data_IF_729716836308
#
_entry.id   IF_729716836308
#
_cell.length_a   1.000
_cell.length_b   1.000
_cell.length_c   1.000
_cell.angle_alpha   90.00
_cell.angle_beta   90.00
_cell.angle_gamma   90.00
#
_symmetry.space_group_name_H-M   'P 1'
#
loop_
_entity.id
_entity.type
_entity.pdbx_description
1 polymer ?
#
# COMPACT_ATOMS: atom_id res chain seq x y z
N UNK A 1 -23.85 17.38 -21.17
CA UNK A 1 -24.24 15.75 -20.70
C UNK A 1 -22.54 16.48 -20.01
N UNK A 2 -23.52 15.87 -18.40
CA UNK A 2 -22.52 16.00 -17.50
C UNK A 2 -22.65 15.53 -16.26
N UNK A 3 -23.36 14.61 -16.37
CA UNK A 3 -23.83 12.89 -15.25
C UNK A 3 -22.72 11.99 -15.15
N UNK A 4 -21.58 11.32 -15.87
CA UNK A 4 -20.60 10.19 -15.65
C UNK A 4 -19.65 10.39 -15.04
N UNK A 5 -19.15 12.24 -14.88
CA UNK A 5 -18.02 12.31 -13.96
C UNK A 5 -18.62 12.28 -12.69
N UNK A 6 -19.83 12.57 -12.27
CA UNK A 6 -20.05 12.43 -10.78
C UNK A 6 -20.11 11.59 -9.93
N UNK A 7 -20.51 10.05 -10.70
CA UNK A 7 -20.22 8.36 -10.51
C UNK A 7 -18.93 8.24 -10.57
N UNK A 8 -18.54 8.42 -11.30
CA UNK A 8 -16.91 8.63 -10.91
C UNK A 8 -16.05 8.86 -10.17
N UNK A 9 -16.23 10.14 -9.86
CA UNK A 9 -15.99 10.85 -8.41
C UNK A 9 -16.44 10.16 -7.28
N UNK A 10 -17.79 9.78 -7.01
CA UNK A 10 -18.14 8.77 -5.72
C UNK A 10 -17.13 8.06 -5.86
N UNK A 11 -16.83 6.61 -6.76
CA UNK A 11 -16.40 5.39 -7.00
C UNK A 11 -15.17 5.85 -5.95
N UNK A 12 -14.51 6.99 -6.75
CA UNK A 12 -13.31 7.25 -6.53
C UNK A 12 -13.05 7.64 -5.08
N UNK A 13 -13.80 8.27 -4.33
CA UNK A 13 -13.81 8.90 -3.13
C UNK A 13 -14.16 7.65 -2.16
N UNK A 14 -15.35 6.84 -2.68
CA UNK A 14 -15.26 5.29 -1.58
C UNK A 14 -14.02 4.39 -1.73
N UNK A 15 -13.30 4.49 -2.90
CA UNK A 15 -12.15 3.83 -2.44
C UNK A 15 -10.64 4.49 -1.63
N UNK A 16 -10.64 5.71 -1.81
CA UNK A 16 -10.30 6.78 -0.98
C UNK A 16 -10.53 6.62 0.71
N UNK A 17 -11.63 6.54 0.95
CA UNK A 17 -12.45 6.09 2.69
C UNK A 17 -11.63 4.45 2.70
N UNK A 18 -11.19 3.62 1.91
CA UNK A 18 -10.55 2.57 2.24
C UNK A 18 -9.76 2.34 2.09
N UNK A 19 -8.84 3.20 1.78
CA UNK A 19 -7.27 3.04 1.60
C UNK A 19 -6.65 3.39 2.85
N UNK A 20 -6.09 2.86 4.14
CA UNK A 20 -5.23 2.88 5.39
C UNK A 20 -4.42 4.31 4.80
N UNK A 21 -4.14 4.56 6.56
CA UNK A 21 -3.15 5.20 6.47
C UNK A 21 -1.84 5.00 6.78
N UNK A 22 -0.57 5.11 6.34
CA UNK A 22 0.63 5.27 6.00
C UNK A 22 1.20 5.85 7.73
N UNK A 23 1.47 5.57 8.53
CA UNK A 23 2.17 6.01 9.55
C UNK A 23 3.59 6.37 9.72
N UNK A 24 4.45 5.76 8.37
CA UNK A 24 5.37 5.68 8.36
C UNK A 24 6.18 6.89 7.04
N UNK A 25 4.92 7.45 6.42
CA UNK A 25 5.34 8.87 5.54
C UNK A 25 3.70 9.62 5.78
N UNK A 26 4.18 10.76 6.82
CA UNK A 26 2.33 11.01 7.34
C UNK A 26 2.38 12.43 6.51
N UNK A 27 3.58 12.20 5.41
CA UNK A 27 3.11 13.99 4.48
C UNK A 27 2.83 13.39 2.63
N UNK A 28 2.59 12.01 3.12
CA UNK A 28 2.24 11.26 1.74
C UNK A 28 1.37 10.31 1.69
N UNK A 29 0.38 10.52 2.07
CA UNK A 29 -0.80 9.83 2.19
C UNK A 29 -1.56 9.72 0.85
N UNK A 30 -2.04 7.92 0.59
CA UNK A 30 -2.52 7.67 -1.05
C UNK A 30 -4.07 8.51 -0.91
N UNK A 31 -4.82 7.82 0.38
CA UNK A 31 -6.00 8.62 0.62
C UNK A 31 -5.87 9.71 0.50
N UNK A 32 -5.24 10.98 0.54
CA UNK A 32 -5.43 12.22 0.48
C UNK A 32 -5.43 12.54 -1.15
N UNK A 33 -4.38 11.89 -1.76
CA UNK A 33 -4.31 12.13 -3.10
C UNK A 33 -5.72 11.72 -3.80
N UNK A 34 -5.76 10.51 -3.74
CA UNK A 34 -7.48 9.95 -4.25
C UNK A 34 -8.89 10.81 -4.19
N UNK A 35 -8.31 11.77 -2.71
CA UNK A 35 -9.71 12.55 -2.14
C UNK A 35 -9.37 13.46 -3.54
N UNK A 36 -8.79 13.86 -3.44
CA UNK A 36 -8.06 15.24 -4.23
C UNK A 36 -8.04 14.97 -5.84
N UNK A 37 -8.02 13.30 -6.20
CA UNK A 37 -8.21 13.22 -7.21
C UNK A 37 -9.92 13.25 -7.70
N UNK A 38 -10.86 12.69 -6.98
CA UNK A 38 -12.30 12.76 -6.69
C UNK A 38 -12.51 14.40 -7.41
N UNK A 39 -11.97 14.70 -6.83
CA UNK A 39 -12.88 16.34 -7.21
C UNK A 39 -12.27 17.11 -8.11
N UNK A 40 -11.30 16.42 -8.68
CA UNK A 40 -10.07 17.04 -10.07
C UNK A 40 -11.36 17.03 -11.22
N UNK A 41 -11.57 18.24 -11.61
CA UNK A 41 -12.18 18.38 -13.43
C UNK A 41 -11.84 17.24 -14.30
N UNK A 42 -10.65 17.03 -14.05
CA UNK A 42 -10.57 15.60 -15.68
C UNK A 42 -10.20 14.27 -14.80
N UNK A 43 -10.92 14.00 -14.13
CA UNK A 43 -10.97 12.14 -13.62
C UNK A 43 -11.19 11.56 -14.67
N UNK A 44 -9.96 10.81 -14.93
CA UNK A 44 -10.22 10.01 -16.50
C UNK A 44 -10.69 8.38 -15.47
N UNK A 45 -12.02 7.45 -16.39
CA UNK A 45 -12.36 6.72 -15.94
C UNK A 45 -11.38 5.37 -15.97
N UNK A 46 -9.95 5.60 -16.69
CA UNK A 46 -8.87 4.99 -16.68
C UNK A 46 -8.01 4.77 -15.35
N UNK A 47 -8.27 6.22 -14.03
CA UNK A 47 -7.77 6.23 -13.39
C UNK A 47 -8.06 5.62 -11.98
N UNK A 48 -9.82 5.62 -12.47
CA UNK A 48 -10.69 5.06 -11.44
C UNK A 48 -10.73 3.61 -10.98
N UNK A 49 -10.52 3.11 -12.23
CA UNK A 49 -9.90 1.76 -12.79
C UNK A 49 -8.84 1.02 -11.94
N UNK A 50 -7.78 2.14 -12.10
CA UNK A 50 -6.47 1.14 -11.72
C UNK A 50 -6.56 1.59 -10.09
N UNK A 51 -7.56 2.30 -9.81
CA UNK A 51 -7.46 2.65 -8.08
C UNK A 51 -8.04 1.77 -7.44
N UNK A 52 -9.59 1.26 -8.39
CA UNK A 52 -10.16 -0.46 -8.26
C UNK A 52 -9.18 -1.71 -7.80
N UNK A 53 -8.35 -1.39 -8.94
CA UNK A 53 -7.40 -2.88 -8.99
C UNK A 53 -6.53 -2.94 -7.83
N UNK A 54 -6.25 -1.70 -8.06
CA UNK A 54 -4.98 -1.56 -6.55
C UNK A 54 -6.17 -2.31 -5.41
N UNK A 55 -7.08 -1.73 -4.65
CA UNK A 55 -8.01 -2.37 -3.79
C UNK A 55 -8.08 -3.94 -4.18
N UNK A 56 -8.68 -4.15 -4.76
CA UNK A 56 -8.74 -5.53 -5.56
C UNK A 56 -7.51 -6.32 -5.47
N UNK A 57 -6.58 -5.65 -5.10
CA UNK A 57 -5.35 -6.49 -5.32
C UNK A 57 -4.60 -7.31 -6.61
N UNK A 58 -5.32 -6.78 -7.54
CA UNK A 58 -5.34 -7.40 -8.95
C UNK A 58 -4.24 -8.15 -9.09
N UNK A 59 -2.76 -7.49 -9.08
CA UNK A 59 -1.68 -7.68 -10.13
C UNK A 59 -1.08 -9.02 -9.21
N UNK A 60 -1.58 -8.95 -7.80
CA UNK A 60 -1.05 -10.24 -6.55
C UNK A 60 -1.43 -11.12 -6.97
N UNK A 61 -2.81 -11.33 -7.37
CA UNK A 61 -3.82 -12.20 -7.63
C UNK A 61 -3.03 -13.30 -9.05
N UNK A 62 -2.63 -12.14 -10.03
CA UNK A 62 -2.46 -12.52 -11.43
C UNK A 62 -1.67 -13.43 -11.66
N UNK A 63 -0.28 -12.54 -10.93
CA UNK A 63 1.22 -12.84 -10.70
C UNK A 63 1.57 -13.46 -9.11
N UNK A 64 0.85 -14.26 -9.16
CA UNK A 64 1.03 -14.81 -7.72
C UNK A 64 2.65 -15.40 -7.27
N UNK A 65 3.47 -14.81 -6.18
CA UNK A 65 4.70 -15.34 -5.84
C UNK A 65 4.74 -16.53 -5.39
N UNK A 66 5.69 -17.57 -6.13
CA UNK A 66 5.86 -18.96 -5.31
C UNK A 66 6.63 -18.58 -4.01
N UNK A 67 6.33 -19.55 -2.82
CA UNK A 67 7.32 -19.71 -1.63
C UNK A 67 8.84 -19.83 -1.65
N UNK A 68 9.10 -20.43 -3.02
CA UNK A 68 10.60 -20.24 -3.29
C UNK A 68 11.30 -18.97 -3.48
N UNK A 69 10.64 -17.92 -3.92
CA UNK A 69 10.96 -16.39 -4.27
C UNK A 69 10.61 -15.50 -3.03
N UNK A 70 9.47 -16.17 -2.39
CA UNK A 70 8.91 -14.84 -1.00
C UNK A 70 10.18 -15.52 0.19
N UNK A 71 10.73 -16.94 0.06
CA UNK A 71 11.65 -17.51 1.25
C UNK A 71 12.81 -17.85 0.47
N UNK A 72 13.60 -16.95 -0.23
CA UNK A 72 15.13 -16.99 -0.91
C UNK A 72 15.62 -18.45 0.08
N UNK A 73 16.46 -19.49 -0.33
CA UNK A 73 16.81 -20.39 0.72
C UNK A 73 18.28 -19.92 1.55
N UNK A 74 18.80 -18.67 0.83
CA UNK A 74 19.51 -17.79 1.95
C UNK A 74 19.20 -17.03 3.29
N UNK A 75 18.25 -16.68 2.99
CA UNK A 75 17.41 -16.25 3.82
C UNK A 75 16.01 -16.33 3.99
N UNK A 76 15.58 -17.75 4.21
CA UNK A 76 13.96 -17.85 4.42
C UNK A 76 13.45 -16.85 5.12
N UNK A 77 13.47 -16.08 6.43
CA UNK A 77 12.81 -14.90 6.86
C UNK A 77 12.95 -13.97 6.96
N UNK A 78 13.92 -13.27 5.17
CA UNK A 78 14.20 -12.17 5.11
C UNK A 78 12.92 -11.53 5.06
N UNK A 79 11.94 -11.43 4.59
CA UNK A 79 10.39 -10.66 4.43
C UNK A 79 9.71 -10.80 5.54
N UNK A 80 9.68 -11.83 6.56
CA UNK A 80 9.07 -12.28 7.63
C UNK A 80 9.33 -10.95 8.15
N UNK A 81 10.90 -10.90 8.90
CA UNK A 81 11.73 -10.09 9.61
C UNK A 81 11.66 -8.66 9.05
N UNK A 82 11.65 -8.10 7.64
CA UNK A 82 11.45 -6.74 7.37
C UNK A 82 9.58 -6.54 7.56
N UNK A 83 9.23 -7.24 7.55
CA UNK A 83 7.63 -6.78 8.58
C UNK A 83 7.25 -6.14 9.38
N UNK A 84 8.16 -7.48 10.52
CA UNK A 84 8.02 -7.18 12.05
C UNK A 84 9.18 -6.04 12.46
N UNK A 85 9.98 -5.93 11.47
CA UNK A 85 10.60 -4.86 11.89
C UNK A 85 10.31 -3.19 11.59
N UNK A 86 8.96 -2.91 10.33
CA UNK A 86 8.11 -2.32 10.18
C UNK A 86 6.98 -1.80 11.53
N UNK A 87 6.85 -3.08 11.64
CA UNK A 87 5.85 -3.16 13.10
C UNK A 87 5.85 -2.65 14.21
N UNK A 88 7.23 -3.44 14.22
CA UNK A 88 7.43 -2.93 15.75
C UNK A 88 8.12 -1.55 16.05
N UNK A 89 8.82 -0.49 14.85
CA UNK A 89 8.91 0.47 14.36
C UNK A 89 7.91 1.69 14.74
N UNK A 90 6.88 1.18 14.16
CA UNK A 90 5.89 1.87 14.27
C UNK A 90 4.89 1.98 15.51
N UNK A 91 5.65 0.99 16.46
CA UNK A 91 5.35 0.95 17.70
C UNK A 91 6.34 1.60 18.53
N UNK A 92 7.44 2.31 18.13
CA UNK A 92 7.97 3.10 19.00
C UNK A 92 9.30 2.13 19.84
N UNK A 93 9.57 0.72 18.87
CA UNK A 93 10.15 -0.43 19.49
C UNK A 93 11.47 -0.73 18.67
N UNK A 94 12.82 0.28 19.17
CA UNK A 94 13.87 0.07 18.52
C UNK A 94 14.42 -1.53 18.09
N UNK A 95 15.40 -1.66 17.49
CA UNK A 95 16.17 -2.47 17.77
C UNK A 95 17.67 -2.60 18.86
N UNK A 96 18.14 -3.91 20.00
CA UNK A 96 18.86 -3.78 20.71
C UNK A 96 20.04 -3.70 19.68
N UNK A 97 20.80 -2.85 20.34
CA UNK A 97 22.36 -2.41 19.64
C UNK A 97 22.88 -3.98 19.24
N UNK A 98 22.71 -4.90 20.08
CA UNK A 98 23.35 -6.53 19.57
C UNK A 98 22.93 -7.09 18.61
N UNK A 99 21.54 -6.80 18.05
CA UNK A 99 20.60 -7.53 17.10
C UNK A 99 21.29 -6.72 15.45
N UNK A 100 21.42 -5.22 15.84
CA UNK A 100 22.09 -4.47 14.57
C UNK A 100 23.34 -5.43 14.20
N UNK A 101 24.53 -5.34 15.56
CA UNK A 101 25.79 -6.00 15.23
C UNK A 101 25.89 -6.91 14.96
N UNK A 102 25.13 -8.14 14.96
CA UNK A 102 25.33 -9.21 15.02
C UNK A 102 24.83 -9.92 13.59
N UNK A 103 23.90 -8.65 13.02
CA UNK A 103 23.12 -9.06 11.52
C UNK A 103 21.72 -9.98 12.00
N UNK A 104 21.52 -10.66 13.39
CA UNK A 104 20.76 -11.17 13.52
C UNK A 104 19.51 -10.30 13.86
N UNK A 105 18.05 -11.05 13.46
CA UNK A 105 16.64 -10.52 13.94
C UNK A 105 16.58 -12.01 15.05
#
# INVERSE_FOLDING_TARGET
MAAPTRRLAEQMARIAASCPVDPLRPHIQLQTFLQSLATHPRLTPAAVEAARALEANEAQKQYALTDKILKPASAPLHYDRLVEGVDKSMQGIGRPWWKIFLGRW
#
